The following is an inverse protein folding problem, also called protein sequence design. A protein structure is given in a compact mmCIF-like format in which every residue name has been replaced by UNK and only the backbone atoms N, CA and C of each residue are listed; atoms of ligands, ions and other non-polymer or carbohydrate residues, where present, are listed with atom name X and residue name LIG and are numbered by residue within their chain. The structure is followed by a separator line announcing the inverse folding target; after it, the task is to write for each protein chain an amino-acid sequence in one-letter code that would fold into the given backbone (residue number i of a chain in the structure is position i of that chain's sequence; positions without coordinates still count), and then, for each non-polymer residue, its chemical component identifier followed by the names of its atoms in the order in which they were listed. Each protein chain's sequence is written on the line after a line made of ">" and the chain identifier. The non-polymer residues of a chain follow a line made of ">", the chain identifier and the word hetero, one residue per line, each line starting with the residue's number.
data_IF_726067781954
#
_entry.id   IF_726067781954
#
_cell.length_a   1.000
_cell.length_b   1.000
_cell.length_c   1.000
_cell.angle_alpha   90.00
_cell.angle_beta   90.00
_cell.angle_gamma   90.00
#
_symmetry.space_group_name_H-M   'P 1'
#
loop_
_entity.id
_entity.type
_entity.pdbx_description
1 polymer ?
#
# COMPACT_ATOMS: atom_id res chain seq x y z
N UNK A 1 6.03 7.41 -19.11
CA UNK A 1 5.92 8.34 -18.61
C UNK A 1 4.39 8.84 -18.76
N UNK A 2 3.76 7.88 -18.42
CA UNK A 2 1.54 8.56 -17.92
C UNK A 2 2.24 7.77 -17.13
N UNK A 3 2.43 7.09 -16.42
CA UNK A 3 2.03 6.50 -15.13
C UNK A 3 2.04 7.44 -14.04
N UNK A 4 2.78 8.61 -14.01
CA UNK A 4 2.74 9.67 -13.30
C UNK A 4 1.18 10.02 -12.87
N UNK A 5 0.59 10.38 -13.60
CA UNK A 5 -1.02 10.35 -13.99
C UNK A 5 -1.71 9.34 -12.54
N UNK A 6 -1.77 8.29 -13.16
CA UNK A 6 -1.83 6.89 -12.52
C UNK A 6 -1.74 6.82 -11.45
N UNK A 7 -0.07 6.80 -10.71
CA UNK A 7 0.20 7.00 -9.63
C UNK A 7 -0.12 8.13 -8.68
N UNK A 8 -1.00 9.22 -9.51
CA UNK A 8 -1.48 10.38 -8.54
C UNK A 8 -2.51 9.80 -7.85
N UNK A 9 -3.74 9.29 -8.84
CA UNK A 9 -4.43 8.60 -8.61
C UNK A 9 -4.41 7.66 -7.58
N UNK A 10 -3.93 6.40 -7.17
CA UNK A 10 -3.93 5.51 -6.64
C UNK A 10 -2.93 5.74 -5.44
N UNK A 11 -2.26 6.92 -5.54
CA UNK A 11 -1.56 7.35 -3.90
C UNK A 11 -2.56 7.79 -3.31
N UNK A 12 -3.69 8.78 -4.02
CA UNK A 12 -4.85 8.91 -3.29
C UNK A 12 -5.63 8.00 -2.53
N UNK A 13 -6.05 7.27 -3.34
CA UNK A 13 -6.64 6.19 -2.98
C UNK A 13 -6.36 5.11 -1.54
N UNK A 14 -4.65 4.92 -1.61
CA UNK A 14 -4.12 3.83 -0.59
C UNK A 14 -3.68 5.15 0.70
N UNK A 15 -3.44 5.95 0.16
CA UNK A 15 -3.56 7.67 1.00
C UNK A 15 -4.42 7.71 1.99
N UNK A 16 -6.21 7.48 1.15
CA UNK A 16 -7.11 7.63 2.25
C UNK A 16 -7.46 6.15 3.07
N UNK A 17 -7.38 5.08 2.10
CA UNK A 17 -7.25 3.62 3.38
C UNK A 17 -5.96 3.90 4.47
N UNK A 18 -5.64 4.09 4.32
CA UNK A 18 -4.23 4.36 5.21
C UNK A 18 -4.93 5.14 6.19
N UNK A 19 -5.46 6.65 6.00
CA UNK A 19 -6.25 7.51 7.05
C UNK A 19 -6.94 6.45 7.94
N UNK A 20 -8.11 5.87 7.38
CA UNK A 20 -9.09 4.51 7.74
C UNK A 20 -8.65 4.22 8.32
N UNK A 21 -7.05 3.18 8.17
CA UNK A 21 -6.67 2.58 9.11
C UNK A 21 -6.00 3.20 10.18
N UNK A 22 -6.33 4.53 10.56
CA UNK A 22 -5.63 5.06 11.56
C UNK A 22 -3.78 5.35 10.90
N UNK A 23 -3.73 5.27 9.96
CA UNK A 23 -2.37 5.62 9.72
C UNK A 23 -1.87 6.61 8.99
N UNK A 24 -0.37 7.39 8.93
CA UNK A 24 -0.02 8.23 8.23
C UNK A 24 -0.34 8.20 7.02
N UNK A 25 -1.43 9.08 6.14
CA UNK A 25 -1.31 9.10 5.01
C UNK A 25 -0.14 9.47 4.12
N UNK A 26 1.18 10.05 4.69
CA UNK A 26 2.12 10.35 4.11
C UNK A 26 2.94 9.34 3.52
N UNK A 27 3.30 8.70 5.02
CA UNK A 27 4.08 7.66 4.55
C UNK A 27 3.51 6.78 3.56
N UNK A 28 2.38 6.46 3.73
CA UNK A 28 1.95 5.06 2.72
C UNK A 28 1.71 5.49 1.05
N UNK A 29 1.27 6.82 1.10
CA UNK A 29 2.25 7.77 -0.28
C UNK A 29 3.56 7.41 -0.76
N UNK A 30 4.35 8.04 0.09
CA UNK A 30 5.37 7.61 -0.39
C UNK A 30 5.92 6.07 -0.55
N UNK A 31 5.63 4.89 0.30
CA UNK A 31 5.76 3.57 -0.19
C UNK A 31 5.19 3.51 -1.60
N UNK A 32 3.64 3.65 -1.53
CA UNK A 32 3.37 3.47 -2.70
C UNK A 32 4.06 3.75 -4.03
N UNK A 33 4.34 5.34 -4.62
CA UNK A 33 5.57 5.27 -5.45
C UNK A 33 6.73 4.70 -5.19
N UNK A 34 7.48 4.38 -3.74
CA UNK A 34 8.92 3.93 -3.98
C UNK A 34 8.24 2.32 -4.03
N UNK A 35 7.87 1.39 -3.99
CA UNK A 35 7.27 0.13 -4.26
C UNK A 35 7.04 0.09 -5.72
N UNK A 36 6.46 1.08 -6.55
CA UNK A 36 5.99 1.18 -7.74
C UNK A 36 7.56 1.07 -9.27
N UNK A 37 8.06 2.12 -8.50
CA UNK A 37 9.51 2.28 -8.79
C UNK A 37 10.08 0.86 -8.44
N UNK A 38 10.74 0.43 -7.56
CA UNK A 38 10.96 -0.37 -7.22
C UNK A 38 10.49 -1.77 -8.09
N UNK A 39 9.54 -1.76 -8.22
CA UNK A 39 8.71 -2.96 -9.08
C UNK A 39 8.77 -2.98 -9.98
N UNK A 40 8.58 -1.83 -10.81
CA UNK A 40 9.19 -1.85 -12.10
C UNK A 40 10.58 -1.74 -12.49
N UNK A 41 11.50 -1.81 -12.09
CA UNK A 41 13.29 -1.69 -11.97
C UNK A 41 13.14 -3.39 -12.03
N UNK A 42 12.58 -3.71 -11.09
CA UNK A 42 13.00 -5.30 -10.93
C UNK A 42 11.96 -6.40 -11.77
N UNK A 43 11.03 -5.84 -12.54
CA UNK A 43 10.40 -6.42 -13.71
C UNK A 43 11.22 -6.28 -14.87
N UNK A 44 11.66 -4.82 -15.54
CA UNK A 44 12.59 -4.93 -16.19
C UNK A 44 13.61 -5.62 -16.12
N UNK A 45 14.48 -5.53 -15.15
CA UNK A 45 15.71 -6.16 -14.63
C UNK A 45 15.43 -7.96 -15.00
N UNK A 46 14.23 -8.35 -14.49
CA UNK A 46 13.54 -9.80 -14.06
C UNK A 46 13.19 -10.19 -15.70
N UNK A 47 13.09 -9.36 -16.43
CA UNK A 47 12.31 -9.48 -18.19
C UNK A 47 13.47 -9.87 -18.79
N UNK A 48 14.41 -8.50 -18.72
CA UNK A 48 15.97 -8.62 -19.74
C UNK A 48 16.57 -9.81 -19.06
N UNK A 49 16.23 -10.61 -18.15
CA UNK A 49 17.01 -11.84 -17.73
C UNK A 49 16.63 -13.00 -18.54
N UNK A 50 15.66 -12.91 -17.76
CA UNK A 50 14.41 -14.43 -18.55
C UNK A 50 14.60 -14.66 -20.24
N UNK A 51 14.18 -13.40 -20.74
CA UNK A 51 13.48 -12.78 -22.16
C UNK A 51 14.93 -12.37 -23.12
N UNK A 52 15.95 -11.60 -22.63
CA UNK A 52 16.81 -11.29 -23.21
C UNK A 52 16.81 -9.76 -23.60
N UNK A 53 18.00 -9.51 -24.31
CA UNK A 53 17.95 -8.49 -25.04
C UNK A 53 17.16 -7.98 -26.23
N UNK A 54 16.46 -9.11 -27.06
CA UNK A 54 16.18 -9.28 -28.31
C UNK A 54 14.74 -8.62 -28.04
N UNK A 55 13.83 -8.88 -27.06
CA UNK A 55 12.88 -8.17 -26.79
C UNK A 55 12.60 -7.53 -26.17
N UNK A 56 12.91 -5.83 -25.95
CA UNK A 56 12.96 -5.12 -24.82
C UNK A 56 11.58 -4.34 -24.07
N UNK A 57 10.54 -4.52 -25.36
CA UNK A 57 9.69 -4.14 -25.26
C UNK A 57 8.68 -4.97 -24.41
N UNK A 58 9.25 -6.44 -24.57
CA UNK A 58 8.52 -7.51 -23.92
C UNK A 58 8.97 -7.60 -22.26
N UNK A 59 9.77 -6.98 -21.91
CA UNK A 59 10.54 -7.08 -20.61
C UNK A 59 9.98 -5.43 -19.82
N UNK A 60 9.89 -4.60 -20.94
CA UNK A 60 9.04 -3.20 -20.34
C UNK A 60 7.76 -3.93 -19.59
N UNK A 61 6.81 -4.49 -20.42
CA UNK A 61 5.40 -4.88 -20.36
C UNK A 61 5.20 -5.77 -19.57
N UNK A 62 6.48 -6.14 -18.81
CA UNK A 62 6.72 -7.35 -17.52
C UNK A 62 7.10 -6.26 -16.25
N UNK A 63 7.96 -5.32 -16.70
CA UNK A 63 8.14 -4.08 -15.68
C UNK A 63 6.61 -4.12 -15.27
N UNK A 64 6.25 -3.62 -16.52
CA UNK A 64 4.61 -2.43 -15.62
C UNK A 64 3.56 -3.31 -15.21
N UNK A 65 3.74 -4.81 -15.30
CA UNK A 65 2.86 -5.80 -14.96
C UNK A 65 2.97 -5.64 -13.52
N UNK A 66 4.44 -5.98 -13.11
CA UNK A 66 5.15 -5.93 -12.03
C UNK A 66 4.67 -4.72 -11.01
N UNK A 67 4.68 -3.79 -11.68
CA UNK A 67 4.46 -2.57 -11.01
C UNK A 67 2.87 -2.44 -10.24
N UNK A 68 2.11 -3.06 -11.17
CA UNK A 68 0.49 -2.84 -11.18
C UNK A 68 -0.03 -3.83 -9.81
N UNK A 69 1.01 -4.82 -9.99
CA UNK A 69 0.82 -6.20 -8.46
C UNK A 69 1.32 -5.81 -7.80
N UNK A 70 2.19 -4.84 -7.77
CA UNK A 70 3.25 -4.62 -6.22
C UNK A 70 2.23 -3.63 -5.33
N UNK A 71 1.18 -2.76 -5.85
CA UNK A 71 0.34 -1.92 -5.61
C UNK A 71 -1.02 -2.42 -4.98
N UNK A 72 -1.07 -3.98 -5.53
CA UNK A 72 -2.21 -4.43 -5.28
C UNK A 72 -1.82 -5.10 -3.60
N UNK A 73 -0.40 -6.15 -3.35
CA UNK A 73 0.10 -6.37 -2.54
C UNK A 73 0.41 -5.59 -1.36
N UNK A 74 0.43 -3.83 -1.61
CA UNK A 74 0.91 -2.91 -0.83
C UNK A 74 -0.62 -3.00 -0.33
N UNK A 75 -1.84 -3.12 -1.26
CA UNK A 75 -3.11 -2.47 -0.83
C UNK A 75 -3.64 -3.54 0.48
N UNK A 76 -3.22 -4.80 -0.12
CA UNK A 76 -3.59 -6.07 0.86
C UNK A 76 -3.05 -6.10 1.98
N UNK A 77 -1.45 -5.48 2.50
CA UNK A 77 -0.70 -5.06 3.39
C UNK A 77 -1.53 -4.54 4.05
N UNK A 78 -1.94 -3.55 3.76
CA UNK A 78 -2.26 -2.10 4.83
C UNK A 78 -3.87 -2.78 4.88
N UNK A 79 -4.79 -3.43 4.41
CA UNK A 79 -6.07 -4.16 4.87
C UNK A 79 -6.00 -4.92 5.45
N UNK A 80 -4.81 -5.67 5.79
CA UNK A 80 -4.46 -6.83 6.91
C UNK A 80 -4.21 -5.81 8.35
N UNK A 81 -3.94 -4.33 8.28
CA UNK A 81 -4.12 -3.75 9.26
C UNK A 81 -5.10 -3.47 10.17
N UNK A 82 -4.72 -3.61 11.46
CA UNK A 82 -6.35 -3.09 12.58
C UNK A 82 -6.83 -1.99 11.90
N UNK A 83 -8.12 -2.07 12.20
CA UNK A 83 -8.85 -0.38 12.03
C UNK A 83 -8.60 -0.07 12.92
N UNK A 84 -8.44 1.36 13.29
CA UNK A 84 -8.82 2.60 14.61
C UNK A 84 -10.12 2.62 14.30
N UNK A 85 -11.42 2.18 13.77
CA UNK A 85 -12.58 2.46 13.80
C UNK A 85 -12.57 1.47 15.54
N UNK A 86 -13.03 1.83 16.49
CA UNK A 86 -14.03 1.40 17.70
C UNK A 86 -12.98 0.33 18.36
N UNK A 87 -11.65 0.92 19.03
CA UNK A 87 -11.29 0.37 20.45
C UNK A 87 -10.90 1.03 21.53
N UNK A 88 -11.52 2.14 21.32
CA UNK A 88 -11.05 3.67 22.41
C UNK A 88 -12.42 4.32 23.03
N UNK A 89 -13.22 3.98 23.32
CA UNK A 89 -14.16 4.03 24.59
C UNK A 89 -14.50 3.30 25.06
N UNK A 90 -14.13 2.43 25.60
CA UNK A 90 -15.15 1.12 26.39
C UNK A 90 -15.24 1.76 27.46
N UNK A 91 -16.34 2.53 27.75
CA UNK A 91 -17.14 2.89 28.94
C UNK A 91 -17.37 1.74 29.94
N UNK A 92 -17.37 0.57 29.49
CA UNK A 92 -17.73 -0.40 30.92
C UNK A 92 -16.71 -0.70 31.86
N UNK A 93 -15.43 -0.15 31.55
CA UNK A 93 -14.20 -0.89 32.60
C UNK A 93 -14.92 0.87 34.09
N UNK A 94 -15.32 1.99 33.66
CA UNK A 94 -15.52 2.88 34.50
C UNK A 94 -16.52 2.65 35.64
N UNK A 95 -17.82 1.55 35.42
CA UNK A 95 -18.55 1.37 36.15
C UNK A 95 -18.24 0.07 37.23
N UNK A 96 -17.39 -0.81 36.47
CA UNK A 96 -16.76 -1.85 37.51
C UNK A 96 -16.15 -1.24 38.98
N UNK A 97 -15.34 -0.24 38.65
CA UNK A 97 -13.99 0.21 39.64
C UNK A 97 -15.42 1.11 41.03
N UNK A 98 -16.51 1.73 40.49
CA UNK A 98 -16.99 2.42 41.14
C UNK A 98 -18.24 1.30 42.10
N UNK A 99 -18.15 -0.11 41.71
CA UNK A 99 -19.21 -0.65 42.79
C UNK A 99 -18.23 -1.40 43.83
N UNK A 100 -17.30 -1.28 43.99
CA UNK A 100 -15.64 -2.00 44.71
C UNK A 100 -15.22 -0.52 46.11
N UNK A 101 -15.90 0.46 45.77
CA UNK A 101 -15.47 1.62 46.72
C UNK A 101 -16.74 2.06 47.65
N UNK A 102 -17.69 1.50 47.78
CA UNK A 102 -18.76 1.50 48.63
C UNK A 102 -18.70 0.92 49.89
#
# INVERSE_FOLDING_TARGET
>A
MLEILALVFITRKIGALAIQKGLSSGRWKFYTVLTWFLAEFAGLFLGLFIIGMEMPIVAALLGYGLAIISILILRAALNNKPDVALDTFDFDKQDENSQFVS
#
